data_IF_465454850313
#
_entry.id   IF_465454850313
#
_cell.length_a   1.000
_cell.length_b   1.000
_cell.length_c   1.000
_cell.angle_alpha   90.00
_cell.angle_beta   90.00
_cell.angle_gamma   90.00
#
_symmetry.space_group_name_H-M   'P 1'
#
loop_
_entity.id
_entity.type
_entity.pdbx_description
1 polymer ?
#
# COMPACT_ATOMS: atom_id res chain seq x y z
N UNK A 1 8.00 15.57 22.93
CA UNK A 1 9.07 15.68 22.37
C UNK A 1 10.27 16.11 23.13
N UNK A 2 11.46 15.07 22.73
CA UNK A 2 12.94 15.30 23.52
C UNK A 2 13.68 16.71 22.96
N UNK A 3 13.30 17.66 23.74
CA UNK A 3 13.36 19.06 23.02
C UNK A 3 15.45 19.03 22.82
N UNK A 4 15.84 18.08 23.36
CA UNK A 4 17.40 18.01 22.70
C UNK A 4 18.21 17.26 22.45
N UNK A 5 17.38 16.04 21.78
CA UNK A 5 18.06 15.20 20.76
C UNK A 5 19.37 15.17 20.10
N UNK A 6 20.15 14.53 20.14
CA UNK A 6 21.58 15.27 18.94
C UNK A 6 21.07 14.74 17.48
N UNK A 7 20.53 13.36 18.04
CA UNK A 7 19.79 12.59 16.63
C UNK A 7 18.78 13.28 15.59
N UNK A 8 17.97 14.21 16.54
CA UNK A 8 16.76 14.40 15.96
C UNK A 8 17.37 15.71 15.61
N UNK A 9 18.45 16.96 15.73
CA UNK A 9 19.00 18.06 15.47
C UNK A 9 19.87 17.75 14.30
N UNK A 10 20.69 16.27 14.54
CA UNK A 10 21.63 15.99 13.08
C UNK A 10 20.73 15.81 12.09
N UNK A 11 19.48 15.38 12.20
CA UNK A 11 18.58 14.97 11.17
C UNK A 11 18.27 16.11 10.74
N UNK A 12 17.52 16.84 11.42
CA UNK A 12 17.21 18.10 11.00
C UNK A 12 18.09 19.09 10.01
N UNK A 13 19.28 19.26 10.44
CA UNK A 13 19.89 19.77 9.95
C UNK A 13 20.75 19.27 8.72
N UNK A 14 20.72 17.92 8.73
CA UNK A 14 21.03 17.52 6.95
C UNK A 14 19.80 17.35 6.26
N UNK A 15 18.42 17.67 6.50
CA UNK A 15 17.37 17.25 5.50
C UNK A 15 16.56 18.72 5.76
N UNK A 16 17.28 19.84 5.39
CA UNK A 16 16.24 21.26 5.36
C UNK A 16 15.30 21.55 4.59
N UNK A 17 15.74 21.00 3.37
CA UNK A 17 14.18 21.21 2.49
C UNK A 17 13.22 20.18 2.70
N UNK A 18 13.38 18.78 3.20
CA UNK A 18 12.51 17.99 3.39
C UNK A 18 11.52 18.82 4.73
N UNK A 19 12.03 19.57 5.67
CA UNK A 19 11.48 20.27 6.80
C UNK A 19 10.85 21.17 5.72
N UNK A 20 11.05 22.36 4.58
CA UNK A 20 10.39 22.83 4.28
C UNK A 20 9.01 22.73 3.62
N UNK A 21 9.18 21.29 3.11
CA UNK A 21 8.36 20.45 2.12
C UNK A 21 6.94 20.13 3.12
N UNK A 22 8.27 19.47 4.08
CA UNK A 22 6.75 19.08 5.18
C UNK A 22 5.76 20.32 5.32
N UNK A 23 6.28 21.31 6.17
CA UNK A 23 5.63 22.45 6.67
C UNK A 23 4.34 22.99 5.42
N UNK A 24 4.97 23.15 4.62
CA UNK A 24 4.26 23.56 3.12
C UNK A 24 2.90 22.64 2.82
N UNK A 25 3.52 20.64 2.57
CA UNK A 25 2.36 19.90 2.97
C UNK A 25 1.51 20.27 4.03
N UNK A 26 1.74 20.75 5.18
CA UNK A 26 0.78 20.73 6.36
C UNK A 26 -0.49 21.42 5.77
N UNK A 27 -0.42 22.23 5.19
CA UNK A 27 -1.51 23.26 4.52
C UNK A 27 -2.04 22.65 3.32
N UNK A 28 -2.09 21.23 3.03
CA UNK A 28 -2.79 21.05 2.34
C UNK A 28 -3.28 19.41 2.85
N UNK A 29 -2.81 18.76 3.30
CA UNK A 29 -2.62 17.17 4.00
C UNK A 29 -2.85 16.89 5.26
N UNK A 30 -3.81 16.28 5.75
CA UNK A 30 -3.75 15.96 7.22
C UNK A 30 -2.31 15.14 7.64
N UNK A 31 -1.61 15.77 8.93
CA UNK A 31 -0.82 15.03 9.27
C UNK A 31 0.46 15.21 7.94
N UNK A 32 0.55 16.69 7.27
CA UNK A 32 1.42 16.64 5.81
C UNK A 32 1.74 15.38 5.44
N UNK A 33 1.33 14.33 5.12
CA UNK A 33 1.06 13.48 4.62
C UNK A 33 -0.04 12.58 3.45
N UNK A 34 -0.06 11.88 2.54
CA UNK A 34 -0.97 11.54 1.80
C UNK A 34 -1.31 9.69 1.94
N UNK A 35 -0.37 9.23 2.71
CA UNK A 35 -0.94 7.47 3.08
C UNK A 35 0.06 7.36 4.31
N UNK A 36 -0.62 7.22 5.17
CA UNK A 36 -0.67 7.00 6.95
C UNK A 36 0.85 6.27 7.25
N UNK A 37 1.75 5.28 6.49
CA UNK A 37 2.80 4.98 6.46
C UNK A 37 3.95 5.51 6.48
N UNK A 38 3.69 6.63 6.00
CA UNK A 38 4.82 7.84 5.54
C UNK A 38 5.09 8.66 7.23
N UNK A 39 3.67 8.48 7.84
CA UNK A 39 3.92 9.43 8.85
C UNK A 39 5.59 9.09 9.62
N UNK A 40 5.65 10.26 9.96
CA UNK A 40 7.36 10.09 10.60
C UNK A 40 7.53 11.78 11.55
N UNK A 41 8.13 11.31 13.05
CA UNK A 41 8.16 12.84 13.96
C UNK A 41 9.53 12.84 13.84
N UNK A 42 9.99 14.43 13.90
CA UNK A 42 9.74 15.45 13.52
C UNK A 42 8.47 15.29 12.07
N UNK A 43 9.53 15.19 10.70
CA UNK A 43 8.76 14.48 9.48
C UNK A 43 9.58 13.70 8.97
N UNK A 44 9.19 13.41 7.91
CA UNK A 44 9.67 12.05 6.97
C UNK A 44 10.60 13.31 5.27
N UNK A 45 11.36 11.90 5.27
CA UNK A 45 12.10 12.69 3.69
C UNK A 45 11.53 13.48 2.93
N UNK A 46 11.60 14.13 2.10
CA UNK A 46 10.89 13.75 0.77
C UNK A 46 12.08 13.55 -0.55
N UNK A 47 11.70 12.58 -1.63
CA UNK A 47 12.45 11.96 -2.14
C UNK A 47 12.21 12.47 -3.04
N UNK A 48 13.20 13.28 -4.32
CA UNK A 48 13.47 13.46 -5.33
C UNK A 48 13.92 12.66 -6.25
N UNK A 49 14.66 11.54 -6.03
CA UNK A 49 15.03 11.00 -7.49
C UNK A 49 15.42 9.43 -6.69
N UNK A 50 14.95 8.57 -7.46
CA UNK A 50 15.34 7.28 -6.88
C UNK A 50 16.31 6.32 -8.14
N UNK A 51 17.51 5.28 -7.75
CA UNK A 51 17.68 4.61 -9.19
C UNK A 51 18.20 3.48 -8.19
N UNK A 52 18.37 1.86 -8.66
CA UNK A 52 18.79 0.73 -8.31
C UNK A 52 18.35 0.77 -6.85
N UNK A 53 19.10 -0.07 -5.67
CA UNK A 53 19.14 0.15 -4.51
C UNK A 53 18.81 1.37 -3.26
N UNK A 54 18.92 2.67 -4.46
CA UNK A 54 19.34 4.04 -3.40
C UNK A 54 17.86 4.82 -3.78
N UNK A 55 17.68 5.63 -3.01
CA UNK A 55 17.14 6.86 -3.31
C UNK A 55 17.77 8.39 -2.80
N UNK A 56 17.42 9.39 -3.03
CA UNK A 56 18.05 10.94 -2.88
C UNK A 56 16.92 11.50 -2.21
N UNK A 57 16.91 12.32 -1.25
CA UNK A 57 16.24 13.11 -0.59
C UNK A 57 16.53 14.90 -1.58
N UNK A 58 15.19 15.78 -1.06
CA UNK A 58 15.24 16.74 -2.07
C UNK A 58 16.74 17.89 -1.38
N UNK A 59 17.43 17.25 -0.60
CA UNK A 59 18.97 18.19 0.22
C UNK A 59 20.30 17.06 -0.63
N UNK A 60 19.70 16.27 -1.49
CA UNK A 60 20.84 15.52 -2.48
C UNK A 60 21.31 13.97 -1.45
N UNK A 61 21.19 14.21 -0.03
CA UNK A 61 21.46 13.15 0.93
C UNK A 61 21.35 11.92 0.09
N UNK A 62 22.00 10.58 0.08
CA UNK A 62 21.78 9.76 -0.86
C UNK A 62 21.82 8.28 0.25
N UNK A 63 20.45 7.59 0.33
CA UNK A 63 20.11 6.60 0.97
C UNK A 63 19.98 5.01 0.60
N UNK A 64 20.32 3.99 0.77
CA UNK A 64 20.25 2.64 0.66
C UNK A 64 18.31 2.32 1.10
N UNK A 65 18.16 1.93 0.01
CA UNK A 65 16.58 1.72 0.06
C UNK A 65 16.05 0.29 0.68
N UNK A 66 15.89 0.11 2.20
CA UNK A 66 15.38 -1.47 2.11
C UNK A 66 13.97 -1.59 2.26
N UNK A 67 13.08 -0.57 1.86
CA UNK A 67 11.66 -0.59 1.83
C UNK A 67 11.04 0.01 0.93
N UNK A 68 11.78 0.21 -0.45
CA UNK A 68 11.24 0.27 -1.91
C UNK A 68 9.81 0.07 -2.24
N UNK A 69 8.83 0.67 -2.34
CA UNK A 69 7.55 0.17 -2.89
C UNK A 69 6.48 -0.29 -2.14
N UNK A 70 6.89 -0.98 -0.54
CA UNK A 70 6.49 -1.62 0.50
C UNK A 70 6.89 -3.16 -0.25
N UNK A 71 7.45 -3.27 -1.03
CA UNK A 71 7.94 -4.52 -1.57
C UNK A 71 7.67 -4.51 -2.99
N UNK A 72 6.73 -3.81 -3.86
CA UNK A 72 6.51 -4.14 -5.08
C UNK A 72 7.83 -3.61 -5.97
N UNK A 73 9.05 -2.85 -5.43
CA UNK A 73 10.08 -2.85 -6.29
C UNK A 73 10.72 -3.46 -5.86
N UNK A 74 10.48 -4.95 -6.39
CA UNK A 74 11.29 -6.08 -6.10
C UNK A 74 12.91 -5.54 -7.04
N UNK A 75 12.61 -5.21 -8.11
CA UNK A 75 13.83 -5.00 -8.99
C UNK A 75 14.75 -3.90 -8.96
N UNK A 76 14.42 -3.35 -7.65
CA UNK A 76 14.76 -1.47 -7.44
C UNK A 76 14.28 -0.71 -8.25
N UNK A 77 14.66 0.60 -7.79
CA UNK A 77 13.88 1.59 -8.50
C UNK A 77 14.79 1.96 -9.86
N UNK A 78 13.63 2.15 -10.80
CA UNK A 78 14.09 2.82 -12.38
C UNK A 78 14.87 1.22 -12.91
N UNK A 79 14.86 0.20 -12.74
CA UNK A 79 14.91 -0.80 -13.58
C UNK A 79 14.99 -0.32 -15.55
N UNK A 80 15.79 -0.71 -15.99
CA UNK A 80 16.06 -0.12 -17.15
C UNK A 80 15.14 -1.25 -18.02
N UNK A 81 15.00 -2.34 -18.31
CA UNK A 81 14.43 -2.85 -19.19
C UNK A 81 13.02 -2.83 -18.40
N UNK A 82 12.39 -2.40 -17.23
CA UNK A 82 11.07 -1.80 -16.88
C UNK A 82 10.42 -0.46 -17.74
N UNK A 83 11.28 0.37 -17.49
CA UNK A 83 11.62 1.79 -18.25
C UNK A 83 11.41 1.72 -19.52
N UNK A 84 12.09 0.84 -20.06
CA UNK A 84 12.24 0.55 -21.91
C UNK A 84 10.59 0.31 -21.96
N UNK A 85 10.05 -0.57 -21.56
CA UNK A 85 8.77 -1.36 -22.04
C UNK A 85 7.62 -0.33 -21.70
N UNK A 86 8.04 0.16 -20.56
CA UNK A 86 6.95 1.98 -20.13
C UNK A 86 7.22 3.18 -20.88
N UNK A 87 8.59 3.37 -21.60
CA UNK A 87 8.41 4.49 -22.52
C UNK A 87 7.83 4.12 -24.32
N UNK A 88 8.06 2.72 -24.46
CA UNK A 88 7.48 2.00 -25.44
C UNK A 88 5.90 1.78 -25.81
N UNK A 89 5.19 1.73 -24.07
CA UNK A 89 3.73 1.72 -24.01
C UNK A 89 3.28 3.31 -24.33
N UNK A 90 4.24 4.03 -23.67
CA UNK A 90 3.60 4.92 -24.13
C UNK A 90 3.49 5.73 -25.27
N UNK A 91 4.39 5.36 -25.87
CA UNK A 91 3.98 5.79 -27.28
C UNK A 91 2.77 5.34 -28.05
N UNK A 92 2.07 4.58 -27.72
CA UNK A 92 0.80 3.79 -27.82
C UNK A 92 -0.28 4.17 -27.00
N UNK A 93 0.08 5.07 -26.19
CA UNK A 93 -0.64 5.90 -25.25
C UNK A 93 -1.24 4.92 -23.66
N UNK A 94 -2.08 5.33 -22.96
CA UNK A 94 -1.73 4.74 -21.31
C UNK A 94 -3.32 4.77 -20.86
N UNK A 95 -4.38 4.56 -21.80
CA UNK A 95 -5.38 4.43 -21.94
C UNK A 95 -6.62 4.10 -22.97
N UNK A 96 -6.80 3.24 -23.35
CA UNK A 96 -7.88 3.05 -24.93
C UNK A 96 -9.06 2.77 -24.86
N UNK A 97 -9.74 2.71 -22.93
CA UNK A 97 -11.31 2.79 -23.55
C UNK A 97 -11.90 1.92 -23.82
N UNK A 98 -10.44 0.62 -24.02
CA UNK A 98 -11.29 -0.50 -24.64
C UNK A 98 -10.00 -1.56 -24.62
N UNK A 99 -9.70 -3.03 -24.93
CA UNK A 99 -9.04 -4.07 -24.19
C UNK A 99 -8.11 -4.16 -25.17
N UNK A 100 -7.06 -4.36 -24.71
CA UNK A 100 -5.70 -4.59 -25.57
C UNK A 100 -4.60 -5.92 -25.09
N UNK A 101 -3.83 -5.92 -26.34
CA UNK A 101 -3.41 -7.58 -26.05
C UNK A 101 -2.53 -7.59 -24.60
N UNK A 102 -1.65 -6.79 -23.90
CA UNK A 102 -1.00 -6.73 -22.97
C UNK A 102 -1.49 -7.28 -21.66
N UNK A 103 -3.50 -6.73 -21.15
CA UNK A 103 -3.66 -7.78 -20.93
C UNK A 103 -4.15 -8.63 -20.57
N UNK A 104 -3.76 -9.64 -21.94
CA UNK A 104 -4.10 -10.75 -22.21
C UNK A 104 -2.63 -11.18 -21.72
N UNK A 105 -1.63 -10.89 -22.34
CA UNK A 105 -0.58 -11.27 -22.16
C UNK A 105 -0.14 -11.27 -20.39
N UNK A 106 -0.29 -10.28 -20.12
CA UNK A 106 0.07 -10.70 -18.07
C UNK A 106 -1.11 -11.21 -17.53
N UNK A 107 -2.36 -11.85 -17.71
CA UNK A 107 -3.20 -12.20 -16.98
C UNK A 107 -2.63 -13.78 -17.31
N UNK A 108 -2.11 -14.41 -18.80
CA UNK A 108 -1.37 -15.86 -18.89
C UNK A 108 -0.48 -15.69 -18.27
N UNK A 109 0.89 -14.59 -18.14
CA UNK A 109 1.97 -14.85 -17.19
C UNK A 109 1.72 -14.74 -15.37
N UNK A 110 0.57 -14.02 -15.07
CA UNK A 110 -0.18 -14.64 -13.83
C UNK A 110 -0.57 -16.09 -13.29
N UNK A 111 -1.22 -16.45 -14.40
CA UNK A 111 -1.56 -17.73 -14.74
C UNK A 111 -0.33 -19.06 -13.99
N UNK A 112 0.56 -19.12 -15.02
CA UNK A 112 1.57 -19.32 -15.18
C UNK A 112 2.26 -19.68 -13.58
N UNK A 113 2.67 -18.12 -13.15
CA UNK A 113 3.21 -18.12 -11.86
C UNK A 113 2.03 -18.75 -10.40
N UNK A 114 0.75 -18.63 -10.70
CA UNK A 114 -0.46 -18.97 -9.50
C UNK A 114 -1.73 -20.10 -10.63
N UNK A 115 -1.13 -21.25 -10.47
CA UNK A 115 -1.80 -22.32 -11.01
C UNK A 115 -3.24 -22.13 -10.51
N UNK A 116 -3.69 -21.73 -9.55
CA UNK A 116 -5.28 -21.73 -9.07
C UNK A 116 -5.98 -20.68 -9.25
N UNK A 117 -5.51 -19.95 -9.94
CA UNK A 117 -5.74 -18.65 -10.99
C UNK A 117 -6.36 -18.90 -11.73
N UNK A 118 -7.29 -19.75 -12.17
CA UNK A 118 -8.15 -20.14 -13.64
C UNK A 118 -8.60 -18.84 -14.39
N UNK A 119 -9.14 -17.71 -13.85
CA UNK A 119 -9.61 -16.78 -14.47
C UNK A 119 -8.93 -15.35 -13.78
N UNK A 120 -8.68 -14.56 -14.46
CA UNK A 120 -8.30 -13.35 -13.52
C UNK A 120 -9.04 -11.84 -13.98
N UNK A 121 -9.21 -11.19 -13.33
CA UNK A 121 -9.79 -9.26 -12.74
C UNK A 121 -8.73 -8.82 -12.49
N UNK A 122 -8.33 -7.47 -13.04
CA UNK A 122 -6.91 -6.65 -12.71
C UNK A 122 -7.84 -5.59 -11.82
N UNK A 123 -7.30 -5.39 -11.05
CA UNK A 123 -7.81 -3.66 -10.35
C UNK A 123 -6.45 -2.80 -10.08
N UNK A 124 -7.12 -1.23 -9.96
CA UNK A 124 -5.93 -0.75 -9.61
C UNK A 124 -4.81 -0.78 -8.59
N UNK A 125 -5.49 -1.27 -7.70
CA UNK A 125 -4.77 -1.48 -5.75
C UNK A 125 -5.33 -2.68 -5.59
N UNK A 126 -4.38 -3.41 -4.27
CA UNK A 126 -4.29 -4.06 -3.32
C UNK A 126 -6.04 -4.07 -2.77
N UNK A 127 -6.06 -2.97 -1.93
CA UNK A 127 -7.38 -2.70 -0.98
C UNK A 127 -8.40 -3.07 -2.17
N UNK A 128 -8.41 -2.29 -3.60
CA UNK A 128 -9.76 -3.27 -4.47
C UNK A 128 -9.21 -4.69 -4.59
N UNK A 129 -8.43 -5.20 -5.17
CA UNK A 129 -8.46 -6.57 -4.89
C UNK A 129 -9.31 -7.64 -3.67
N UNK A 130 -8.23 -7.20 -2.69
CA UNK A 130 -9.01 -7.89 -1.36
C UNK A 130 -11.13 -7.21 -1.24
N UNK A 131 -11.00 -6.48 -1.73
CA UNK A 131 -12.67 -5.75 -1.71
C UNK A 131 -13.78 -6.51 -3.15
N UNK A 132 -13.08 -7.22 -3.93
CA UNK A 132 -13.53 -7.42 -5.01
C UNK A 132 -13.41 -8.84 -4.41
N UNK A 133 -12.65 -9.48 -4.14
CA UNK A 133 -12.26 -10.64 -3.44
C UNK A 133 -13.92 -11.28 -2.30
N UNK A 134 -13.72 -10.37 -1.51
CA UNK A 134 -15.04 -10.57 -0.46
C UNK A 134 -16.28 -10.90 -1.13
N UNK A 135 -16.45 -9.54 -1.96
CA UNK A 135 -17.75 -9.64 -2.97
C UNK A 135 -18.13 -10.79 -3.93
N UNK A 136 -16.55 -11.31 -4.50
CA UNK A 136 -17.10 -12.56 -5.23
C UNK A 136 -17.38 -13.61 -4.40
N UNK A 137 -17.11 -13.92 -3.13
CA UNK A 137 -16.96 -14.86 -1.86
C UNK A 137 -18.40 -14.74 -1.98
N UNK A 138 -19.01 -13.87 -0.98
CA UNK A 138 -20.42 -13.58 -1.29
C UNK A 138 -21.55 -14.08 -1.53
N UNK A 139 -21.02 -13.14 -3.10
CA UNK A 139 -22.19 -13.66 -3.87
C UNK A 139 -22.00 -15.20 -4.56
N UNK A 140 -21.28 -15.53 -4.58
CA UNK A 140 -20.18 -17.00 -5.06
C UNK A 140 -22.13 -18.07 -3.80
N UNK A 141 -21.17 -17.66 -2.65
CA UNK A 141 -21.92 -18.84 -1.26
C UNK A 141 -23.21 -18.13 -1.11
N UNK A 142 -23.52 -16.91 -1.48
CA UNK A 142 -24.75 -16.15 -0.59
C UNK A 142 -24.44 -16.55 0.88
N UNK A 143 -23.54 -16.53 1.75
CA UNK A 143 -23.10 -15.87 2.98
C UNK A 143 -22.88 -14.54 3.15
N UNK A 144 -23.15 -14.13 4.00
CA UNK A 144 -22.65 -12.43 4.72
C UNK A 144 -21.43 -12.30 5.23
N UNK A 145 -21.61 -13.52 6.40
CA UNK A 145 -19.52 -13.34 7.49
C UNK A 145 -18.59 -13.40 6.53
N UNK A 146 -17.36 -13.10 7.10
CA UNK A 146 -16.12 -13.21 6.41
C UNK A 146 -15.65 -13.55 7.85
N UNK A 147 -14.69 -13.90 7.48
CA UNK A 147 -13.17 -14.36 8.84
C UNK A 147 -11.86 -13.84 8.25
N UNK A 148 -11.21 -13.49 8.79
CA UNK A 148 -10.21 -13.21 8.53
C UNK A 148 -9.16 -12.91 10.31
N UNK A 149 -8.12 -12.81 10.42
CA UNK A 149 -7.22 -13.16 11.64
C UNK A 149 -6.86 -11.55 12.10
N UNK A 150 -6.71 -11.41 13.64
CA UNK A 150 -6.15 -10.21 13.80
C UNK A 150 -4.24 -9.78 13.67
N UNK A 151 -4.52 -8.25 12.99
CA UNK A 151 -3.48 -7.59 12.88
C UNK A 151 -2.86 -8.01 11.80
N UNK A 152 -3.84 -8.45 10.41
CA UNK A 152 -3.56 -9.08 9.02
C UNK A 152 -3.91 -8.04 8.54
N UNK A 153 -2.95 -7.25 7.42
CA UNK A 153 -3.24 -6.14 6.65
C UNK A 153 -4.22 -6.41 5.47
N UNK A 154 -4.81 -5.74 4.83
CA UNK A 154 -6.07 -6.75 3.50
C UNK A 154 -6.42 -4.95 2.64
N UNK A 155 -5.52 -3.90 2.96
CA UNK A 155 -6.61 -2.33 2.82
C UNK A 155 -6.95 -1.87 3.94
N UNK A 156 -7.65 -0.77 3.12
CA UNK A 156 -8.24 -0.27 4.48
C UNK A 156 -10.12 0.50 4.11
N UNK A 157 -9.93 -0.58 3.30
CA UNK A 157 -11.92 -0.45 3.25
C UNK A 157 -12.34 -1.26 4.56
N UNK A 158 -13.40 -0.65 4.72
CA UNK A 158 -14.52 -0.54 5.70
C UNK A 158 -14.52 -2.18 6.58
N UNK A 159 -14.77 -3.29 5.63
CA UNK A 159 -14.29 -4.82 6.20
C UNK A 159 -13.01 -5.05 6.90
N UNK A 160 -12.08 -4.11 6.66
CA UNK A 160 -11.04 -4.51 6.63
C UNK A 160 -9.73 -3.58 7.79
N UNK A 161 -10.54 -1.99 8.06
CA UNK A 161 -10.33 -1.22 8.65
C UNK A 161 -10.04 -1.44 10.24
N UNK A 162 -10.60 -2.71 10.65
CA UNK A 162 -10.44 -2.74 12.55
C UNK A 162 -9.86 -3.77 12.50
N UNK A 163 -9.18 -4.64 13.81
CA UNK A 163 -8.41 -5.73 14.12
C UNK A 163 -7.12 -5.96 13.33
N UNK A 164 -6.41 -4.30 13.13
CA UNK A 164 -5.26 -4.71 12.26
C UNK A 164 -4.17 -4.21 13.44
N UNK A 165 -4.62 -2.60 13.67
CA UNK A 165 -3.41 -1.82 14.71
C UNK A 165 -4.50 -1.37 15.72
N UNK A 166 -5.47 -1.80 16.01
CA UNK A 166 -6.33 -1.71 16.90
C UNK A 166 -8.37 -2.36 16.75
N UNK A 167 -9.01 -2.30 18.18
CA UNK A 167 -10.34 -2.63 17.73
C UNK A 167 -10.21 -4.14 17.57
N UNK A 168 -9.30 -4.91 18.26
CA UNK A 168 -9.27 -6.09 18.12
C UNK A 168 -10.30 -6.56 19.21
N UNK A 169 -10.94 -6.41 19.82
CA UNK A 169 -12.78 -6.76 20.13
C UNK A 169 -13.52 -6.67 19.12
N UNK A 170 -13.04 -6.54 17.88
CA UNK A 170 -14.25 -6.62 16.63
C UNK A 170 -15.26 -5.29 16.52
N UNK A 171 -14.87 -4.13 16.90
CA UNK A 171 -15.65 -2.96 17.29
C UNK A 171 -15.02 -2.29 15.97
N UNK A 172 -16.48 -1.51 14.89
CA UNK A 172 -15.55 -0.57 14.25
C UNK A 172 -15.09 0.65 14.29
N UNK A 173 -14.33 1.00 13.39
CA UNK A 173 -13.17 2.08 13.64
C UNK A 173 -14.44 3.70 13.47
N UNK A 174 -14.02 4.76 13.73
CA UNK A 174 -14.75 5.57 13.40
C UNK A 174 -15.17 5.99 11.74
N UNK A 175 -16.13 6.14 11.26
CA UNK A 175 -16.70 6.06 9.87
C UNK A 175 -17.08 4.87 9.51
N UNK A 176 -16.53 3.61 9.99
CA UNK A 176 -17.55 2.58 9.55
C UNK A 176 -18.68 2.06 10.27
N UNK A 177 -19.56 1.80 9.57
CA UNK A 177 -21.16 1.03 10.11
C UNK A 177 -20.70 -0.20 11.28
N UNK A 178 -20.98 0.04 12.09
CA UNK A 178 -21.48 -1.25 13.14
C UNK A 178 -21.97 -2.44 12.50
N UNK A 179 -22.58 -2.57 11.69
CA UNK A 179 -23.37 -3.60 10.64
C UNK A 179 -22.55 -4.07 9.89
N UNK A 180 -21.51 -3.47 9.36
CA UNK A 180 -20.32 -4.31 8.53
C UNK A 180 -19.09 -4.56 9.34
N UNK A 181 -19.15 -3.96 10.83
CA UNK A 181 -18.04 -5.14 11.64
C UNK A 181 -18.71 -6.19 11.84
N UNK A 182 -20.25 -6.20 12.30
CA UNK A 182 -21.19 -7.14 12.78
C UNK A 182 -20.77 -8.86 11.72
N UNK A 183 -20.73 -8.43 10.44
CA UNK A 183 -19.93 -9.27 9.43
C UNK A 183 -18.89 -9.81 9.33
N UNK A 184 -17.63 -9.31 10.40
CA UNK A 184 -16.63 -9.63 10.25
C UNK A 184 -16.20 -10.57 11.38
N UNK A 185 -15.79 -12.05 11.20
CA UNK A 185 -15.56 -12.68 12.40
C UNK A 185 -13.93 -12.13 12.35
N UNK A 186 -12.91 -12.22 13.68
CA UNK A 186 -11.89 -11.68 14.06
C UNK A 186 -11.21 -12.86 14.93
N UNK A 187 -10.18 -13.92 14.34
CA UNK A 187 -9.65 -15.31 14.72
C UNK A 187 -8.26 -14.08 15.11
N UNK A 188 -7.60 -15.40 15.78
CA UNK A 188 -6.04 -15.68 16.15
C UNK A 188 -5.55 -15.90 15.26
N UNK A 189 -3.93 -15.76 14.93
CA UNK A 189 -3.31 -16.43 14.36
C UNK A 189 -2.90 -17.52 14.92
N UNK A 190 -2.62 -18.25 13.93
CA UNK A 190 -1.80 -19.96 14.97
C UNK A 190 -2.98 -20.48 15.88
N UNK A 191 -4.07 -20.35 15.92
CA UNK A 191 -4.75 -20.72 16.66
C UNK A 191 -5.66 -21.36 16.28
N UNK A 192 -5.55 -22.60 15.76
CA UNK A 192 -6.26 -24.03 14.77
C UNK A 192 -7.82 -24.40 15.72
N UNK A 193 -7.77 -24.19 17.05
CA UNK A 193 -8.79 -25.04 17.59
C UNK A 193 -9.72 -23.48 17.80
N UNK A 194 -9.58 -22.57 17.27
CA UNK A 194 -10.93 -21.39 17.26
C UNK A 194 -11.54 -21.90 16.22
N UNK A 195 -11.71 -22.68 15.19
CA UNK A 195 -11.57 -22.68 13.51
C UNK A 195 -12.90 -23.32 13.79
#
# INVERSE_FOLDING_TARGET
MLSNSPIQNKYMQRTPSSLALAEKAGAYFPSAITHDSRHTTPYGIYVERAKGSRKWDADGNEYVDYFGGHGALMLGHRNQEVEACIQEALAAGTHFGSSHQFEVAWAAAVQKLMPSAERIRFTASGTEATLLAMRLARAYTGRNKIARFRTHFHGWHDHMAFGVSGHFDGTATPGVLPEVAAQVVLLDPDDIDAV
#
